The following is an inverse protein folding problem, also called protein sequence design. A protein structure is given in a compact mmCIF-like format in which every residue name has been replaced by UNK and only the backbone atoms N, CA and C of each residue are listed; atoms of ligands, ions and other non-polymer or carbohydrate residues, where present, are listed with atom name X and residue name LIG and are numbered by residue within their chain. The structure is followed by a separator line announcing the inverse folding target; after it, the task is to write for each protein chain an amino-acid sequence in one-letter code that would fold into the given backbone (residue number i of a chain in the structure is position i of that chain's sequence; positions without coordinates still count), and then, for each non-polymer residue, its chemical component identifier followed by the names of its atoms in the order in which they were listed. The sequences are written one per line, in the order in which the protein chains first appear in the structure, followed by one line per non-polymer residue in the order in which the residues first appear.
data_IF_974630260998
#
_entry.id   IF_974630260998
#
_cell.length_a   1.000
_cell.length_b   1.000
_cell.length_c   1.000
_cell.angle_alpha   90.00
_cell.angle_beta   90.00
_cell.angle_gamma   90.00
#
_symmetry.space_group_name_H-M   'P 1'
#
loop_
_entity.id
_entity.type
_entity.pdbx_description
1 polymer ?
#
# COMPACT_ATOMS: atom_id res chain seq x y z
N UNK A 1 -7.51 -3.70 -32.55
CA UNK A 1 -9.30 -3.61 -32.17
C UNK A 1 -8.80 -4.77 -30.78
N UNK A 2 -8.55 -5.41 -30.49
CA UNK A 2 -8.58 -6.78 -29.51
C UNK A 2 -7.82 -5.84 -28.28
N UNK A 3 -6.33 -5.10 -28.43
CA UNK A 3 -5.38 -4.60 -27.46
C UNK A 3 -5.68 -2.98 -27.20
N UNK A 4 -7.37 -2.41 -27.18
CA UNK A 4 -7.78 -1.37 -27.02
C UNK A 4 -8.71 -2.13 -25.98
N UNK A 5 -9.32 -3.18 -26.24
CA UNK A 5 -10.34 -3.81 -25.65
C UNK A 5 -10.44 -4.50 -23.79
N UNK A 6 -8.63 -4.48 -23.75
CA UNK A 6 -8.17 -5.18 -22.58
C UNK A 6 -7.84 -4.04 -21.79
N UNK A 7 -7.39 -3.07 -22.05
CA UNK A 7 -6.66 -1.57 -21.47
C UNK A 7 -8.57 -0.83 -20.95
N UNK A 8 -9.04 -0.88 -22.09
CA UNK A 8 -10.60 -0.65 -21.13
C UNK A 8 -10.89 -1.46 -19.80
N UNK A 9 -11.18 -2.19 -20.32
CA UNK A 9 -11.63 -3.57 -19.31
C UNK A 9 -11.21 -3.38 -17.51
N UNK A 10 -9.13 -3.10 -17.85
CA UNK A 10 -9.16 -2.93 -16.34
C UNK A 10 -9.33 -1.39 -15.96
N UNK A 11 -9.77 -0.58 -16.61
CA UNK A 11 -10.29 1.22 -15.57
C UNK A 11 -11.42 0.66 -15.89
N UNK A 12 -12.52 0.05 -16.52
CA UNK A 12 -14.11 -0.17 -16.28
C UNK A 12 -13.97 -1.46 -15.47
N UNK A 13 -13.65 -1.99 -14.96
CA UNK A 13 -13.47 -3.01 -13.84
C UNK A 13 -13.63 -1.74 -12.51
N UNK A 14 -12.84 -0.89 -12.27
CA UNK A 14 -12.99 -0.49 -11.11
C UNK A 14 -14.07 0.90 -11.46
N UNK A 15 -14.87 0.95 -12.81
CA UNK A 15 -15.44 2.62 -13.04
C UNK A 15 -16.62 1.92 -14.26
N UNK A 16 -16.57 0.85 -14.31
CA UNK A 16 -18.01 0.42 -15.40
C UNK A 16 -18.56 -0.34 -14.33
N UNK A 17 -17.81 -1.17 -13.27
CA UNK A 17 -18.70 -2.02 -12.25
C UNK A 17 -19.63 -0.62 -11.30
N UNK A 18 -19.18 0.15 -11.59
CA UNK A 18 -19.74 1.42 -10.64
C UNK A 18 -20.62 2.88 -11.62
N UNK A 19 -20.08 2.76 -12.96
CA UNK A 19 -20.78 4.17 -13.49
C UNK A 19 -21.19 4.20 -14.81
N UNK A 20 -21.56 2.72 -15.19
CA UNK A 20 -22.14 2.80 -17.09
C UNK A 20 -22.94 1.54 -17.25
N UNK A 21 -23.57 1.06 -15.96
CA UNK A 21 -25.48 0.67 -15.98
C UNK A 21 -26.16 1.23 -15.30
N UNK A 22 -27.05 1.67 -15.98
CA UNK A 22 -28.39 1.90 -15.40
C UNK A 22 -28.66 0.20 -15.27
N UNK A 23 -28.73 -0.51 -14.27
CA UNK A 23 -28.45 -2.15 -13.59
C UNK A 23 -27.98 -2.84 -14.78
N UNK A 24 -27.06 -3.48 -14.24
CA UNK A 24 -26.94 -4.64 -14.65
C UNK A 24 -28.08 -5.40 -14.79
N UNK A 25 -28.68 -6.04 -15.53
CA UNK A 25 -29.37 -7.25 -15.38
C UNK A 25 -28.05 -8.65 -15.16
N UNK A 26 -27.64 -8.57 -13.80
CA UNK A 26 -27.28 -10.00 -12.90
C UNK A 26 -28.04 -10.87 -13.54
N UNK A 27 -27.15 -11.94 -14.26
CA UNK A 27 -28.08 -13.27 -14.25
C UNK A 27 -28.05 -13.62 -13.20
N UNK A 28 -29.57 -14.26 -12.75
CA UNK A 28 -30.23 -13.88 -11.85
C UNK A 28 -29.73 -15.27 -10.67
N UNK A 29 -28.60 -14.41 -10.11
CA UNK A 29 -28.16 -15.59 -9.01
C UNK A 29 -26.37 -14.94 -8.32
N UNK A 30 -26.14 -14.25 -9.24
CA UNK A 30 -24.75 -13.39 -9.08
C UNK A 30 -24.62 -12.11 -8.18
N UNK A 31 -24.28 -12.54 -6.99
CA UNK A 31 -24.12 -11.44 -5.70
C UNK A 31 -22.40 -10.71 -6.33
N UNK A 32 -22.81 -9.15 -6.28
CA UNK A 32 -21.13 -8.70 -6.24
C UNK A 32 -20.82 -9.24 -4.65
N UNK A 33 -19.48 -9.63 -4.27
CA UNK A 33 -19.18 -9.89 -3.09
C UNK A 33 -18.92 -8.68 -1.86
N UNK A 34 -19.64 -8.97 -0.84
CA UNK A 34 -19.59 -8.14 0.43
C UNK A 34 -18.35 -7.08 0.38
N UNK A 35 -17.17 -7.58 0.23
CA UNK A 35 -16.01 -6.90 0.22
C UNK A 35 -15.77 -5.94 -0.53
N UNK A 36 -16.48 -6.26 -2.12
CA UNK A 36 -16.22 -5.58 -3.10
C UNK A 36 -16.88 -4.70 -3.35
N UNK A 37 -18.45 -4.62 -2.67
CA UNK A 37 -19.16 -3.25 -2.35
C UNK A 37 -18.79 -2.29 -1.51
N UNK A 38 -18.37 -3.05 -0.03
CA UNK A 38 -17.64 -2.21 0.74
C UNK A 38 -16.79 -1.27 0.09
N UNK A 39 -15.17 -1.90 -0.32
CA UNK A 39 -14.30 -1.04 -1.03
C UNK A 39 -15.29 0.15 -1.70
N UNK A 40 -15.45 -0.10 -2.40
CA UNK A 40 -16.32 0.82 -3.74
C UNK A 40 -16.96 2.08 -2.84
N UNK A 41 -17.83 1.59 -1.87
CA UNK A 41 -18.68 2.70 -0.82
C UNK A 41 -17.62 3.43 -0.01
N UNK A 42 -16.20 3.05 0.11
CA UNK A 42 -15.37 4.10 1.03
C UNK A 42 -14.63 4.23 -0.42
N UNK A 43 -14.32 3.93 -1.76
CA UNK A 43 -13.62 4.38 -2.87
C UNK A 43 -14.43 6.06 -3.32
N UNK A 44 -16.11 5.86 -2.81
CA UNK A 44 -16.30 7.43 -3.50
C UNK A 44 -16.65 7.84 -2.14
N UNK A 45 -16.81 7.45 -1.09
CA UNK A 45 -16.97 8.89 0.13
C UNK A 45 -15.89 9.03 0.86
N UNK A 46 -14.74 8.12 0.77
CA UNK A 46 -12.99 8.83 1.06
C UNK A 46 -12.06 7.67 -0.16
N UNK A 47 -11.83 8.30 -1.59
CA UNK A 47 -10.68 8.06 -2.11
C UNK A 47 -9.36 7.86 -1.54
N UNK A 48 -9.11 9.13 -1.14
CA UNK A 48 -8.07 9.58 0.03
C UNK A 48 -6.61 8.69 0.50
N UNK A 49 -8.14 8.30 1.72
CA UNK A 49 -8.21 7.74 2.86
C UNK A 49 -8.11 5.74 2.46
N UNK A 50 -8.77 5.24 1.32
CA UNK A 50 -8.86 4.30 0.79
C UNK A 50 -7.35 4.11 -0.16
N UNK A 51 -6.67 4.83 -0.72
CA UNK A 51 -5.49 4.65 -1.39
C UNK A 51 -4.11 4.99 -0.19
N UNK A 52 -4.69 5.24 0.65
CA UNK A 52 -3.87 5.64 1.99
C UNK A 52 -3.32 4.78 3.14
N UNK A 53 -4.74 4.01 3.11
CA UNK A 53 -4.87 2.08 3.64
C UNK A 53 -3.94 1.10 3.00
N UNK A 54 -4.36 1.40 1.32
CA UNK A 54 -3.70 0.35 0.00
C UNK A 54 -2.34 1.02 -0.01
N UNK A 55 -1.85 1.98 0.45
CA UNK A 55 0.03 2.20 0.50
C UNK A 55 0.69 1.64 1.36
N UNK A 56 -0.41 1.77 2.84
CA UNK A 56 0.34 1.67 4.26
C UNK A 56 0.19 0.02 4.45
N UNK A 57 -0.40 -0.96 3.72
CA UNK A 57 -0.35 -2.32 3.20
C UNK A 57 0.75 -3.12 2.57
N UNK A 58 1.46 -1.88 1.53
CA UNK A 58 2.73 -2.09 0.76
C UNK A 58 4.04 -1.23 1.73
N UNK A 59 3.77 -0.60 2.55
CA UNK A 59 5.09 -0.44 3.25
C UNK A 59 5.36 -1.20 4.55
N UNK A 60 6.56 -1.08 4.99
CA UNK A 60 7.19 -1.76 5.71
C UNK A 60 8.65 -1.30 6.94
N UNK A 61 7.83 -0.66 8.61
CA UNK A 61 8.71 -0.27 9.10
C UNK A 61 9.08 -0.99 10.33
N UNK A 62 9.04 -2.32 9.34
CA UNK A 62 10.06 -3.11 10.64
C UNK A 62 11.57 -3.20 10.36
N UNK A 63 12.52 -3.42 11.33
CA UNK A 63 14.08 -2.95 10.86
C UNK A 63 14.89 -4.12 10.71
N UNK A 64 15.78 -3.91 10.23
CA UNK A 64 16.49 -5.03 9.51
C UNK A 64 17.20 -5.78 10.65
N UNK A 65 17.43 -7.23 10.46
CA UNK A 65 17.38 -7.97 11.67
C UNK A 65 19.55 -7.58 11.58
N UNK A 66 19.52 -8.16 12.75
CA UNK A 66 20.63 -7.39 13.80
C UNK A 66 21.91 -7.49 13.31
N UNK A 67 21.95 -8.95 12.77
CA UNK A 67 22.89 -9.36 11.83
C UNK A 67 23.38 -9.53 10.49
N UNK A 68 22.26 -8.87 9.76
CA UNK A 68 22.19 -8.19 8.19
C UNK A 68 22.28 -6.40 8.36
N UNK A 69 23.01 -6.01 6.84
CA UNK A 69 23.14 -4.62 6.84
C UNK A 69 21.91 -4.64 5.73
N UNK A 70 21.05 -4.93 5.06
CA UNK A 70 20.09 -4.16 3.30
C UNK A 70 19.17 -5.07 3.95
N UNK A 71 18.52 -5.05 3.68
CA UNK A 71 16.74 -5.78 2.88
C UNK A 71 16.23 -5.61 1.98
N UNK A 72 16.26 -5.37 0.77
CA UNK A 72 14.84 -5.22 -0.30
C UNK A 72 13.82 -6.26 0.13
N UNK A 73 12.61 -5.52 0.01
CA UNK A 73 11.14 -6.10 0.16
C UNK A 73 10.67 -5.79 -1.45
N UNK A 74 9.73 -6.24 -1.72
CA UNK A 74 8.57 -6.32 -2.63
C UNK A 74 7.60 -6.75 -1.84
N UNK A 75 6.42 -5.99 -1.87
CA UNK A 75 5.23 -6.11 -1.49
C UNK A 75 4.29 -6.58 -2.62
N UNK A 76 3.27 -7.26 -2.25
CA UNK A 76 2.11 -7.66 -3.50
C UNK A 76 0.81 -7.67 -2.50
N UNK A 77 0.09 -6.75 -2.74
CA UNK A 77 -1.29 -6.64 -1.71
C UNK A 77 -2.45 -7.44 -3.02
N UNK A 78 -3.01 -8.68 -1.62
CA UNK A 78 -3.73 -9.84 -2.51
C UNK A 78 -5.16 -9.83 -2.68
N UNK A 79 -5.94 -8.20 -2.57
CA UNK A 79 -7.07 -8.39 -2.51
C UNK A 79 -7.79 -7.41 -3.90
N UNK A 80 -8.51 -7.55 -4.39
CA UNK A 80 -9.64 -7.36 -5.82
C UNK A 80 -9.08 -6.20 -6.55
N UNK A 81 -7.88 -5.96 -6.28
CA UNK A 81 -6.93 -5.32 -7.79
C UNK A 81 -5.66 -5.45 -7.79
N UNK A 82 -5.66 -6.85 -7.80
CA UNK A 82 -4.30 -7.53 -6.77
C UNK A 82 -2.66 -7.91 -7.77
N UNK A 83 -2.82 -7.60 -8.62
CA UNK A 83 -1.41 -7.44 -9.03
C UNK A 83 -1.11 -6.32 -9.85
N UNK A 84 -1.50 -5.25 -9.64
CA UNK A 84 -1.24 -4.20 -10.50
C UNK A 84 -0.43 -3.12 -9.51
N UNK A 85 -0.13 -3.06 -8.09
CA UNK A 85 0.53 -2.26 -7.36
C UNK A 85 1.76 -2.83 -6.76
N UNK A 86 2.54 -3.16 -7.53
CA UNK A 86 3.95 -3.18 -7.10
C UNK A 86 4.64 -2.40 -6.09
N UNK A 87 4.84 -2.72 -4.81
CA UNK A 87 5.88 -1.80 -4.11
C UNK A 87 7.44 -2.57 -3.81
N UNK A 88 8.49 -1.67 -4.08
CA UNK A 88 9.76 -2.01 -4.08
C UNK A 88 9.91 -0.92 -2.80
N UNK A 89 10.77 -1.42 -1.36
CA UNK A 89 11.18 -1.29 -0.33
C UNK A 89 12.74 -1.24 -0.07
N UNK A 90 13.83 -0.34 -0.04
CA UNK A 90 14.87 -0.43 -0.20
C UNK A 90 14.70 -0.12 1.77
N UNK A 91 15.96 -1.08 2.49
CA UNK A 91 16.32 -0.64 3.59
C UNK A 91 17.81 -0.74 4.14
N UNK A 92 17.95 0.12 4.60
CA UNK A 92 19.62 -0.26 5.02
C UNK A 92 20.32 0.23 6.27
N UNK A 93 20.59 -0.53 6.69
CA UNK A 93 21.01 -0.26 8.20
C UNK A 93 22.22 0.39 8.17
N UNK A 94 22.53 1.58 8.63
CA UNK A 94 23.30 3.02 8.44
C UNK A 94 24.37 2.59 9.91
N UNK A 95 23.97 2.31 11.08
CA UNK A 95 24.36 2.33 12.37
C UNK A 95 23.83 0.78 12.76
N UNK A 96 24.82 -0.17 13.89
CA UNK A 96 24.55 -1.08 14.25
C UNK A 96 24.32 -0.98 15.75
N UNK A 97 23.59 -1.47 16.56
CA UNK A 97 23.05 -1.05 17.79
C UNK A 97 24.75 -1.19 18.95
N UNK A 98 24.74 -0.10 19.53
CA UNK A 98 26.40 -0.89 21.05
C UNK A 98 25.64 -0.19 21.97
N UNK A 99 26.13 -0.41 23.27
CA UNK A 99 26.14 -0.52 24.46
C UNK A 99 24.78 0.64 24.80
N UNK A 100 25.18 1.88 24.15
CA UNK A 100 23.78 3.59 24.64
C UNK A 100 23.50 3.55 23.50
N UNK A 101 23.93 3.65 22.27
CA UNK A 101 23.13 3.59 20.58
C UNK A 101 22.41 2.81 20.04
N UNK A 102 21.38 2.89 20.01
CA UNK A 102 20.36 1.86 19.25
C UNK A 102 20.79 1.55 18.07
N UNK A 103 20.55 0.66 17.04
CA UNK A 103 20.45 0.28 15.75
C UNK A 103 19.53 1.47 15.00
N UNK A 104 20.23 2.26 13.64
CA UNK A 104 19.48 2.83 13.07
C UNK A 104 19.41 2.28 12.03
N UNK A 105 18.11 2.10 10.99
CA UNK A 105 17.86 1.76 9.67
C UNK A 105 17.02 3.01 9.33
N UNK A 106 17.53 3.54 8.09
CA UNK A 106 16.95 4.28 6.80
C UNK A 106 15.95 3.22 5.99
N UNK A 107 15.13 3.25 5.94
CA UNK A 107 13.96 3.17 5.04
C UNK A 107 12.99 3.50 3.77
N UNK A 108 13.64 3.49 2.42
CA UNK A 108 12.44 3.78 1.08
C UNK A 108 11.57 3.00 0.78
N UNK A 109 10.38 3.35 0.46
CA UNK A 109 9.90 2.53 -0.38
C UNK A 109 9.38 3.29 -1.73
N UNK A 110 9.24 2.73 -2.82
CA UNK A 110 8.29 3.17 -3.86
C UNK A 110 7.39 2.55 -4.69
N UNK A 111 6.09 2.87 -4.77
CA UNK A 111 5.07 2.15 -5.40
C UNK A 111 4.82 2.66 -6.78
N UNK A 112 4.28 1.64 -7.85
CA UNK A 112 3.89 2.46 -8.62
C UNK A 112 2.15 1.30 -9.58
N UNK A 113 1.37 1.87 -9.65
CA UNK A 113 0.47 1.12 -10.24
C UNK A 113 0.35 0.88 -11.47
N UNK A 114 0.83 -0.62 -12.09
CA UNK A 114 1.07 -1.13 -13.34
C UNK A 114 -0.02 -1.31 -14.32
N UNK A 115 -0.99 -1.22 -13.33
CA UNK A 115 -2.49 -1.05 -14.10
C UNK A 115 -2.71 0.60 -15.08
N UNK A 116 -2.60 1.22 -13.71
CA UNK A 116 -2.49 2.96 -14.16
C UNK A 116 -1.47 3.32 -15.17
N UNK A 117 -0.24 2.78 -15.11
CA UNK A 117 1.02 2.99 -16.38
C UNK A 117 0.92 1.88 -17.39
N UNK A 118 0.05 1.26 -17.25
CA UNK A 118 -0.68 0.66 -19.04
C UNK A 118 -1.90 1.13 -19.36
N UNK A 119 -2.68 1.74 -18.62
CA UNK A 119 -3.71 2.90 -19.02
C UNK A 119 -3.12 3.95 -19.88
N UNK A 120 -2.01 4.59 -19.01
CA UNK A 120 -1.05 5.91 -19.25
C UNK A 120 -0.25 5.81 -20.66
N UNK A 121 -0.05 4.45 -20.79
CA UNK A 121 0.90 4.37 -22.24
C UNK A 121 0.09 3.78 -23.46
N UNK A 122 -1.17 3.46 -23.35
CA UNK A 122 -2.27 3.00 -24.21
C UNK A 122 -3.19 4.46 -24.95
N UNK A 123 -2.86 5.18 -24.29
CA UNK A 123 -3.47 6.83 -24.16
C UNK A 123 -2.59 7.52 -25.08
N UNK A 124 -3.26 7.61 -26.41
CA UNK A 124 -2.78 8.36 -27.50
C UNK A 124 -2.82 9.72 -27.62
N UNK A 125 -3.16 10.61 -26.31
CA UNK A 125 -3.38 11.62 -25.95
C UNK A 125 -2.26 12.39 -25.44
N UNK A 126 -1.41 13.81 -26.54
CA UNK A 126 -0.80 14.38 -26.55
C UNK A 126 -0.50 15.70 -25.32
N UNK A 127 -1.94 15.37 -24.68
CA UNK A 127 -2.20 16.58 -23.77
C UNK A 127 -0.92 16.21 -22.33
N UNK A 128 -0.69 17.23 -21.43
CA UNK A 128 0.90 17.05 -20.66
C UNK A 128 0.24 16.50 -19.88
N UNK A 129 -0.68 15.72 -18.78
CA UNK A 129 -0.94 14.92 -17.99
C UNK A 129 -1.19 13.49 -17.81
N UNK A 130 -0.65 12.46 -18.12
CA UNK A 130 -1.04 11.31 -18.01
C UNK A 130 -1.94 10.66 -16.83
N UNK A 131 -2.77 9.80 -16.61
CA UNK A 131 -3.15 9.05 -15.82
C UNK A 131 -1.54 8.67 -14.67
N UNK A 132 -1.80 8.82 -13.53
CA UNK A 132 -0.57 8.33 -12.76
C UNK A 132 -1.59 7.71 -11.21
N UNK A 133 -0.67 6.81 -10.65
CA UNK A 133 -0.69 5.99 -9.39
C UNK A 133 0.42 5.53 -8.81
N UNK A 134 1.12 6.59 -7.90
CA UNK A 134 2.52 6.07 -7.20
C UNK A 134 2.09 6.49 -6.11
N UNK A 135 3.28 6.23 -4.75
CA UNK A 135 3.11 6.31 -3.78
C UNK A 135 4.77 6.03 -3.43
N UNK A 136 5.39 6.94 -2.30
CA UNK A 136 6.52 6.67 -1.92
C UNK A 136 6.64 6.57 -0.33
N UNK A 137 7.44 6.03 0.49
CA UNK A 137 7.58 6.19 1.98
C UNK A 137 9.26 6.54 2.37
N UNK A 138 9.59 6.97 3.19
CA UNK A 138 10.97 7.16 4.25
C UNK A 138 10.35 7.40 5.51
N UNK A 139 11.03 6.44 5.99
CA UNK A 139 11.14 6.22 7.67
C UNK A 139 12.49 6.25 8.12
N UNK A 140 12.93 6.60 9.35
CA UNK A 140 13.92 5.91 10.21
C UNK A 140 13.85 5.37 11.37
N UNK A 141 14.48 4.16 11.28
CA UNK A 141 14.20 3.20 11.89
C UNK A 141 15.23 3.32 13.37
N UNK A 142 14.83 3.37 15.12
CA UNK A 142 15.50 3.09 15.73
C UNK A 142 15.18 2.10 16.46
N UNK A 143 16.05 0.93 17.04
CA UNK A 143 16.09 -0.45 17.32
C UNK A 143 17.36 -0.68 18.18
N UNK A 144 16.19 -1.19 19.78
CA UNK A 144 17.36 -1.72 20.19
C UNK A 144 16.78 -3.22 21.24
N UNK A 145 17.89 -3.56 21.42
CA UNK A 145 17.26 -5.07 22.37
C UNK A 145 16.97 -5.23 23.76
N UNK A 146 16.13 -5.49 24.09
CA UNK A 146 15.13 -5.67 25.06
C UNK A 146 15.89 -7.14 25.36
N UNK A 147 16.18 -8.42 24.92
CA UNK A 147 16.82 -9.51 25.21
C UNK A 147 17.28 -10.32 24.20
N UNK A 148 17.68 -11.49 24.02
CA UNK A 148 18.64 -12.12 22.73
C UNK A 148 17.89 -12.14 21.33
N UNK A 149 16.70 -12.36 21.62
CA UNK A 149 15.18 -12.59 21.10
C UNK A 149 14.19 -11.14 20.75
N UNK A 150 14.48 -10.23 21.78
CA UNK A 150 13.33 -9.94 21.31
C UNK A 150 14.10 -8.07 21.48
N UNK A 151 13.17 -7.18 20.41
CA UNK A 151 13.72 -5.81 20.17
C UNK A 151 13.00 -5.14 19.95
N UNK A 152 12.85 -3.62 20.51
CA UNK A 152 11.92 -2.28 20.58
C UNK A 152 12.37 -1.88 19.10
N UNK A 153 11.19 -1.17 18.90
CA UNK A 153 11.74 -0.37 17.91
C UNK A 153 10.32 0.43 17.36
N UNK A 154 11.28 1.98 17.14
CA UNK A 154 9.97 3.24 16.91
C UNK A 154 10.85 3.72 16.02
N UNK A 155 10.35 5.14 15.50
CA UNK A 155 10.52 6.20 14.42
C UNK A 155 9.69 6.96 13.65
N UNK A 156 9.79 8.33 13.25
CA UNK A 156 9.05 8.56 12.02
C UNK A 156 9.31 7.89 10.76
N UNK A 157 8.13 7.95 10.37
CA UNK A 157 7.76 8.05 8.66
C UNK A 157 6.92 8.72 7.97
N UNK A 158 7.14 9.33 7.21
CA UNK A 158 6.44 9.93 5.89
C UNK A 158 6.21 9.64 4.31
N UNK A 159 4.99 9.63 4.29
CA UNK A 159 4.09 8.31 3.67
C UNK A 159 3.52 9.44 2.91
N UNK A 160 3.47 9.22 1.40
CA UNK A 160 2.45 9.90 -0.25
C UNK A 160 1.82 9.09 -0.52
N UNK A 161 1.03 9.57 -0.95
CA UNK A 161 0.17 8.78 -2.55
C UNK A 161 -0.41 9.90 -2.99
N UNK A 162 -0.48 9.42 -4.42
CA UNK A 162 -1.14 10.07 -5.35
C UNK A 162 -1.92 9.32 -6.93
N UNK A 163 -2.99 10.01 -6.94
CA UNK A 163 -3.83 9.77 -7.85
C UNK A 163 -4.19 10.54 -8.81
N UNK A 164 -3.46 10.41 -9.82
CA UNK A 164 -3.92 11.48 -11.03
C UNK A 164 -4.84 10.45 -12.33
N UNK A 165 -5.79 11.61 -12.71
CA UNK A 165 -6.45 10.26 -13.62
C UNK A 165 -7.20 11.73 -14.61
N UNK A 166 -6.60 11.54 -15.87
CA UNK A 166 -7.11 12.80 -16.83
C UNK A 166 -7.80 12.21 -17.98
N UNK A 167 -8.67 12.14 -18.44
CA UNK A 167 -9.72 11.66 -19.40
C UNK A 167 -9.95 12.52 -21.02
N UNK A 168 -9.18 12.04 -22.37
CA UNK A 168 -9.81 12.74 -23.03
C UNK A 168 -11.23 13.29 -23.25
N UNK A 169 -11.78 12.30 -23.07
CA UNK A 169 -13.73 12.60 -22.95
C UNK A 169 -13.84 11.96 -21.86
N UNK A 170 -15.24 12.04 -21.04
CA UNK A 170 -15.49 11.42 -19.68
C UNK A 170 -15.95 9.87 -20.33
N UNK A 171 -15.15 8.89 -19.17
CA UNK A 171 -15.59 7.75 -19.42
C UNK A 171 -17.48 7.06 -19.15
N UNK A 172 -17.71 8.15 -18.76
CA UNK A 172 -19.14 7.41 -18.45
C UNK A 172 -20.29 8.46 -19.71
N UNK A 173 -20.70 8.07 -20.22
CA UNK A 173 -21.21 8.69 -21.58
C UNK A 173 -22.47 10.23 -21.17
N UNK A 174 -22.84 10.25 -20.34
CA UNK A 174 -23.97 10.92 -19.49
C UNK A 174 -23.51 11.80 -17.94
N UNK A 175 -21.83 11.94 -17.80
CA UNK A 175 -21.54 12.86 -16.80
C UNK A 175 -20.89 13.82 -17.37
N UNK A 176 -21.14 14.70 -17.57
CA UNK A 176 -20.65 16.26 -18.28
C UNK A 176 -19.86 16.75 -16.96
N UNK A 177 -18.99 16.74 -17.14
CA UNK A 177 -17.97 17.25 -15.99
C UNK A 177 -16.45 16.45 -15.55
N UNK A 178 -16.45 15.14 -15.61
CA UNK A 178 -15.52 14.06 -15.05
C UNK A 178 -14.12 13.83 -16.27
N UNK A 179 -13.65 15.24 -15.92
CA UNK A 179 -12.65 15.12 -16.99
C UNK A 179 -11.13 14.98 -16.33
N UNK A 180 -10.96 15.15 -14.99
CA UNK A 180 -9.62 15.41 -14.20
C UNK A 180 -10.67 14.69 -12.49
N UNK A 181 -9.89 14.01 -12.45
CA UNK A 181 -9.87 13.22 -10.76
C UNK A 181 -8.05 13.38 -10.04
N UNK A 182 -8.12 14.39 -9.45
CA UNK A 182 -6.31 14.49 -9.04
C UNK A 182 -6.57 14.36 -7.48
N UNK A 183 -6.32 13.28 -6.48
CA UNK A 183 -6.10 12.88 -5.26
C UNK A 183 -4.98 12.78 -4.52
N UNK A 184 -4.06 13.79 -3.88
CA UNK A 184 -2.98 13.42 -3.30
C UNK A 184 -3.19 13.22 -1.61
N UNK A 185 -2.77 12.80 -0.80
CA UNK A 185 -2.07 12.61 0.10
C UNK A 185 -1.27 12.35 0.99
N UNK A 186 -0.77 13.02 2.24
CA UNK A 186 0.76 13.15 2.90
C UNK A 186 0.60 12.87 4.05
N UNK A 187 0.92 11.66 5.01
CA UNK A 187 1.15 12.12 6.31
C UNK A 187 2.20 11.02 6.51
N UNK A 188 2.22 12.25 7.92
CA UNK A 188 3.49 11.74 8.62
C UNK A 188 2.98 10.79 10.69
N UNK A 189 3.69 9.70 10.03
CA UNK A 189 3.62 9.19 11.29
C UNK A 189 4.56 8.61 12.19
N UNK A 190 4.13 8.34 13.37
CA UNK A 190 5.18 7.91 14.35
C UNK A 190 4.39 6.50 14.53
N UNK A 191 5.28 5.56 14.79
CA UNK A 191 5.23 4.14 15.12
C UNK A 191 5.78 3.56 15.78
N UNK A 192 5.85 2.78 17.00
CA UNK A 192 6.55 1.76 18.08
C UNK A 192 5.84 0.47 17.19
N UNK A 193 7.19 -0.33 18.04
CA UNK A 193 6.83 -2.10 17.54
C UNK A 193 7.61 -2.79 18.49
N UNK A 194 7.49 -4.03 18.53
CA UNK A 194 8.11 -5.46 18.87
C UNK A 194 7.93 -6.15 17.63
N UNK A 195 9.76 -6.64 17.94
CA UNK A 195 9.98 -8.04 16.94
C UNK A 195 10.77 -8.92 17.60
N UNK A 196 10.30 -10.08 17.60
CA UNK A 196 10.95 -11.41 18.81
C UNK A 196 11.09 -12.35 17.64
N UNK A 197 12.38 -13.05 17.45
CA UNK A 197 13.06 -14.42 16.77
C UNK A 197 12.37 -15.21 17.62
N UNK A 198 12.05 -15.75 16.20
CA UNK A 198 11.47 -17.84 16.76
C UNK A 198 12.02 -18.58 16.26
N UNK A 199 13.22 -18.03 15.47
CA UNK A 199 14.18 -18.70 14.62
C UNK A 199 15.29 -18.39 13.87
N UNK A 200 15.99 -19.04 13.41
CA UNK A 200 17.11 -18.76 12.46
C UNK A 200 16.29 -17.85 11.48
N UNK A 201 16.60 -16.46 10.88
CA UNK A 201 15.69 -15.93 10.15
C UNK A 201 14.02 -16.05 9.88
N UNK A 202 13.72 -15.94 11.48
CA UNK A 202 12.28 -15.95 11.31
C UNK A 202 11.71 -14.98 12.84
N UNK A 203 10.98 -14.13 12.37
CA UNK A 203 10.44 -13.16 12.83
C UNK A 203 8.79 -13.31 13.24
N UNK A 204 8.59 -12.86 14.53
CA UNK A 204 7.14 -11.90 14.87
C UNK A 204 7.16 -10.87 15.05
N UNK A 205 6.43 -10.27 13.99
CA UNK A 205 6.51 -8.46 14.50
C UNK A 205 5.11 -7.95 14.64
N UNK A 206 4.84 -6.74 15.77
CA UNK A 206 4.09 -6.02 16.01
C UNK A 206 3.90 -4.54 16.18
N UNK A 207 3.38 -3.92 15.68
CA UNK A 207 3.58 -2.40 15.57
C UNK A 207 2.35 -1.77 15.68
N UNK A 208 2.59 -0.47 16.06
CA UNK A 208 1.35 0.49 16.08
C UNK A 208 2.09 1.85 15.77
N UNK A 209 1.28 2.35 14.88
CA UNK A 209 1.85 4.07 13.94
C UNK A 209 0.27 5.25 14.33
N UNK A 210 0.99 5.94 14.68
CA UNK A 210 -0.50 7.53 14.56
C UNK A 210 0.36 8.83 13.71
N UNK A 211 -1.07 8.37 13.02
CA UNK A 211 -0.68 9.67 12.07
C UNK A 211 -1.21 11.16 12.81
N UNK A 212 0.09 12.01 12.32
CA UNK A 212 -0.15 13.29 12.80
C UNK A 212 -1.15 14.30 12.58
N UNK A 213 -1.31 14.09 11.13
CA UNK A 213 -2.05 14.74 10.26
C UNK A 213 -3.89 14.63 10.01
N UNK A 214 -3.70 13.35 10.06
CA UNK A 214 -5.24 12.92 9.99
C UNK A 214 -5.37 12.26 11.24
N UNK A 215 -4.77 12.05 12.19
CA UNK A 215 -4.97 11.89 13.43
C UNK A 215 -5.35 9.80 13.51
N UNK A 216 -4.84 9.21 12.29
CA UNK A 216 -4.76 8.13 11.72
C UNK A 216 -3.98 6.65 12.97
N UNK A 217 -4.93 6.03 13.28
CA UNK A 217 -4.47 4.78 14.07
C UNK A 217 -4.22 3.42 12.97
N UNK A 218 -2.87 3.24 13.07
CA UNK A 218 -2.73 1.49 12.20
C UNK A 218 -2.14 0.80 13.03
N UNK A 219 -2.35 -0.49 13.61
CA UNK A 219 -1.75 -1.74 13.52
C UNK A 219 -1.18 -2.26 13.00
N UNK A 220 -0.50 -3.63 13.01
CA UNK A 220 0.17 -4.39 12.15
C UNK A 220 0.59 -5.69 12.98
N UNK A 221 -0.05 -6.79 12.58
CA UNK A 221 0.73 -8.22 13.18
C UNK A 221 1.45 -8.69 12.09
N UNK A 222 2.72 -9.17 11.81
CA UNK A 222 2.99 -10.50 10.43
C UNK A 222 3.99 -10.91 11.53
N UNK A 223 4.21 -12.31 10.15
CA UNK A 223 5.32 -13.24 10.77
C UNK A 223 5.82 -13.25 9.60
N UNK A 224 7.36 -13.22 9.35
CA UNK A 224 8.35 -13.20 8.93
C UNK A 224 9.16 -14.38 8.90
N UNK A 225 9.49 -14.74 7.61
CA UNK A 225 10.48 -16.11 7.45
C UNK A 225 11.29 -16.22 6.27
N UNK A 226 12.58 -16.91 6.27
CA UNK A 226 13.69 -16.12 5.20
C UNK A 226 14.01 -15.42 3.97
N UNK A 227 12.62 -15.27 3.24
CA UNK A 227 12.39 -14.80 2.26
C UNK A 227 10.86 -14.50 1.83
N UNK A 228 9.95 -14.74 3.01
CA UNK A 228 8.35 -14.39 2.80
C UNK A 228 8.13 -14.14 3.98
N UNK A 229 6.92 -12.80 4.08
CA UNK A 229 6.66 -12.11 5.07
C UNK A 229 5.34 -12.41 4.74
N UNK A 230 4.15 -12.86 5.87
CA UNK A 230 3.01 -12.74 5.62
C UNK A 230 2.25 -11.93 7.02
N UNK A 231 1.03 -11.58 7.26
CA UNK A 231 0.50 -10.24 8.04
C UNK A 231 -0.79 -9.57 7.46
N UNK A 232 -1.16 -9.05 8.63
CA UNK A 232 -2.32 -8.15 8.15
C UNK A 232 -2.10 -6.28 9.06
N UNK A 233 -3.12 -5.68 8.18
CA UNK A 233 -2.83 -4.39 8.80
C UNK A 233 -4.73 -3.91 9.58
N UNK A 234 -4.60 -3.77 10.56
CA UNK A 234 -5.46 -3.30 11.51
C UNK A 234 -6.17 -1.66 11.51
N UNK A 235 -6.88 -1.29 10.92
CA UNK A 235 -7.45 0.13 10.58
C UNK A 235 -8.74 0.09 11.67
N UNK A 236 -8.54 0.68 12.65
CA UNK A 236 -9.48 0.70 13.71
C UNK A 236 -10.87 2.11 13.23
N UNK A 237 -10.59 2.75 12.46
CA UNK A 237 -11.01 4.04 12.27
C UNK A 237 -12.21 3.89 11.34
N UNK A 238 -13.29 4.57 11.69
CA UNK A 238 -14.77 4.56 11.10
C UNK A 238 -15.77 2.80 11.53
N UNK A 239 -15.26 1.95 10.64
CA UNK A 239 -14.90 0.34 10.62
C UNK A 239 -13.86 0.02 10.58
N UNK A 240 -13.65 -1.02 11.81
CA UNK A 240 -12.49 -2.10 11.69
C UNK A 240 -12.19 -2.79 10.49
N UNK A 241 -11.23 -2.33 10.15
CA UNK A 241 -10.67 -3.14 9.02
C UNK A 241 -9.32 -3.41 9.17
N UNK A 242 -9.73 -5.31 8.41
CA UNK A 242 -8.38 -6.17 8.45
C UNK A 242 -7.55 -6.20 6.94
N UNK A 243 -6.67 -5.93 6.54
CA UNK A 243 -6.07 -5.79 5.32
C UNK A 243 -4.95 -6.77 5.69
N UNK A 244 -5.19 -7.77 4.91
CA UNK A 244 -3.94 -8.88 4.91
C UNK A 244 -2.93 -9.01 3.62
N UNK A 245 -1.92 -9.07 4.39
CA UNK A 245 -0.48 -8.77 3.43
C UNK A 245 0.69 -10.20 2.85
N UNK A 246 1.33 -9.95 2.00
CA UNK A 246 2.09 -10.77 1.60
C UNK A 246 3.30 -9.74 0.90
N UNK A 247 4.59 -10.77 0.94
CA UNK A 247 5.45 -9.81 1.04
C UNK A 247 6.97 -11.08 0.07
N UNK A 248 7.79 -10.76 -0.62
CA UNK A 248 9.24 -10.90 -0.67
C UNK A 248 9.86 -10.59 -0.12
N UNK A 249 11.28 -11.20 0.45
CA UNK A 249 11.97 -10.21 0.67
C UNK A 249 13.62 -10.96 0.70
N UNK A 250 14.52 -10.29 0.61
CA UNK A 250 16.33 -10.61 0.61
C UNK A 250 17.26 -9.35 1.55
N UNK A 251 17.86 -10.34 2.51
CA UNK A 251 18.85 -9.74 3.44
C UNK A 251 20.21 -9.79 2.91
N UNK A 252 21.05 -9.14 3.26
CA UNK A 252 22.32 -8.84 2.79
C UNK A 252 22.98 -8.18 3.86
#
# INVERSE_FOLDING_TARGET
MIKRLFGILAVFSLFALFLSHPRPALAEGESIPPFAFEMATKFLDNPADLLFNLHSDMDDSVPVPSYRRAQVRFNLFPSFLPFAWPGLNLKVKALDETGYWPQIDVQGQYGQNAAVTVLAAAMTSTDSAKPSLYDYSVALILTKRLSDKTRIFFGPKYSYVNLQLKFDESPIDNLPGFKEFNVAQSETFLFWGLEHQTGKDRFVTSHIAYGLQYRKLMARVATSSPHFEAGMNIYPEGMFVIHPFMAWHWYF
#
